data_IF_658214994540
#
_entry.id   IF_658214994540
#
_cell.length_a   1.000
_cell.length_b   1.000
_cell.length_c   1.000
_cell.angle_alpha   90.00
_cell.angle_beta   90.00
_cell.angle_gamma   90.00
#
_symmetry.space_group_name_H-M   'P 1'
#
loop_
_entity.id
_entity.type
_entity.pdbx_description
1 polymer ?
#
# COMPACT_ATOMS: atom_id res chain seq x y z
N UNK A 1 63.55 23.13 -21.06
CA UNK A 1 62.00 22.80 -21.47
C UNK A 1 62.24 21.18 -21.85
N UNK A 2 62.79 20.50 -21.61
CA UNK A 2 62.78 18.37 -21.54
C UNK A 2 62.82 18.09 -20.51
N UNK A 3 62.30 18.39 -19.12
CA UNK A 3 61.66 17.61 -18.30
C UNK A 3 59.87 17.82 -17.69
N UNK A 4 59.31 17.79 -18.77
CA UNK A 4 58.06 18.33 -18.62
C UNK A 4 57.10 16.71 -19.58
N UNK A 5 58.56 16.46 -20.75
CA UNK A 5 57.67 15.36 -21.68
C UNK A 5 58.08 14.19 -21.45
N UNK A 6 58.61 13.85 -20.40
CA UNK A 6 59.20 12.23 -19.81
C UNK A 6 57.89 11.78 -19.02
N UNK A 7 57.23 12.48 -18.02
CA UNK A 7 56.17 12.04 -17.24
C UNK A 7 55.15 11.69 -17.60
N UNK A 8 54.82 11.58 -19.26
CA UNK A 8 53.50 11.32 -20.09
C UNK A 8 53.88 9.96 -19.74
N UNK A 9 54.65 9.42 -20.66
CA UNK A 9 54.82 8.45 -20.86
C UNK A 9 55.01 7.50 -20.05
N UNK A 10 55.38 7.27 -19.11
CA UNK A 10 55.81 6.51 -17.87
C UNK A 10 54.34 6.33 -17.08
N UNK A 11 53.19 6.63 -17.89
CA UNK A 11 51.79 6.92 -16.92
C UNK A 11 50.81 5.62 -17.57
N UNK A 12 51.15 4.80 -18.80
CA UNK A 12 50.93 3.84 -19.55
C UNK A 12 51.69 2.25 -19.34
N UNK A 13 52.03 2.30 -18.41
CA UNK A 13 52.88 0.45 -18.78
C UNK A 13 53.46 0.37 -17.39
N UNK A 14 51.95 0.10 -16.73
CA UNK A 14 51.93 -0.86 -15.05
C UNK A 14 50.59 -1.64 -15.00
N UNK A 15 50.20 -2.06 -16.54
CA UNK A 15 49.83 -3.45 -16.57
C UNK A 15 50.03 -4.18 -15.88
N UNK A 16 49.56 -4.72 -14.77
CA UNK A 16 50.49 -6.18 -14.26
C UNK A 16 49.69 -6.68 -13.18
N UNK A 17 48.49 -7.45 -13.48
CA UNK A 17 48.02 -8.60 -12.89
C UNK A 17 48.19 -8.72 -11.35
N UNK A 18 46.78 -8.65 -10.34
CA UNK A 18 46.41 -9.40 -9.69
C UNK A 18 45.50 -9.65 -9.73
N UNK A 19 44.87 -10.95 -9.99
CA UNK A 19 43.67 -11.74 -9.68
C UNK A 19 43.00 -11.95 -8.58
N UNK A 20 41.54 -11.72 -7.94
CA UNK A 20 40.62 -11.67 -6.81
C UNK A 20 40.40 -11.05 -5.99
N UNK A 21 39.94 -9.73 -5.90
CA UNK A 21 38.87 -9.59 -4.41
C UNK A 21 37.74 -9.61 -5.09
N UNK A 22 36.65 -10.63 -5.32
CA UNK A 22 35.53 -10.40 -5.43
C UNK A 22 34.99 -9.29 -5.45
N UNK A 23 34.04 -8.42 -5.98
CA UNK A 23 32.92 -7.52 -5.83
C UNK A 23 32.07 -8.05 -5.38
N UNK A 24 32.34 -7.57 -4.30
CA UNK A 24 31.06 -8.20 -3.15
C UNK A 24 29.69 -7.84 -3.80
N UNK A 25 29.10 -8.88 -4.41
CA UNK A 25 27.33 -8.57 -4.41
C UNK A 25 27.08 -7.98 -3.05
N UNK A 26 27.40 -6.59 -2.91
CA UNK A 26 27.14 -5.79 -1.81
C UNK A 26 25.69 -5.86 -1.43
N UNK A 27 25.41 -6.51 -0.79
CA UNK A 27 24.46 -7.00 0.41
C UNK A 27 23.42 -6.14 0.24
N UNK A 28 22.27 -6.04 -0.39
CA UNK A 28 21.48 -5.10 -0.27
C UNK A 28 20.89 -5.77 1.20
N UNK A 29 20.89 -4.45 2.32
CA UNK A 29 20.90 -5.07 3.51
C UNK A 29 19.94 -5.69 4.00
N UNK A 30 19.93 -6.87 4.62
CA UNK A 30 18.20 -7.35 4.69
C UNK A 30 17.19 -6.65 5.26
N UNK A 31 17.82 -5.63 5.87
CA UNK A 31 16.92 -4.67 6.22
C UNK A 31 16.13 -3.78 5.64
N UNK A 32 16.68 -3.39 4.40
CA UNK A 32 15.98 -2.31 3.17
C UNK A 32 15.11 -3.60 2.71
N UNK A 33 15.44 -4.80 1.97
CA UNK A 33 14.25 -5.44 1.85
C UNK A 33 13.04 -5.68 2.83
N UNK A 34 13.44 -5.98 4.29
CA UNK A 34 12.23 -5.88 5.19
C UNK A 34 11.26 -4.82 5.35
N UNK A 35 12.18 -4.09 5.35
CA UNK A 35 11.67 -2.11 5.14
C UNK A 35 10.71 -2.00 4.17
N UNK A 36 11.02 -2.49 2.87
CA UNK A 36 10.44 -2.27 1.94
C UNK A 36 8.87 -3.14 1.56
N UNK A 37 9.56 -4.17 1.92
CA UNK A 37 8.04 -5.51 2.23
C UNK A 37 7.03 -4.73 2.97
N UNK A 38 7.25 -4.44 4.18
CA UNK A 38 6.41 -3.98 5.08
C UNK A 38 5.93 -2.82 4.87
N UNK A 39 6.88 -1.51 3.70
CA UNK A 39 6.06 0.03 3.48
C UNK A 39 4.83 -1.04 2.05
N UNK A 40 5.49 -1.80 1.72
CA UNK A 40 4.35 -2.45 0.35
C UNK A 40 2.77 -2.65 1.22
N UNK A 41 3.07 -3.59 2.48
CA UNK A 41 2.10 -3.89 2.89
C UNK A 41 1.37 -2.76 3.54
N UNK A 42 2.29 -1.85 4.75
CA UNK A 42 1.02 -0.46 4.72
C UNK A 42 0.45 -0.02 3.49
N UNK A 43 1.38 0.87 2.50
CA UNK A 43 0.48 1.40 1.42
C UNK A 43 -0.72 0.12 0.72
N UNK A 44 -0.29 -1.12 1.00
CA UNK A 44 -2.07 -1.84 0.35
C UNK A 44 -3.39 -2.22 1.48
N UNK A 45 -2.99 -1.79 2.55
CA UNK A 45 -3.68 -1.23 3.69
C UNK A 45 -4.15 -0.12 3.71
N UNK A 46 -3.47 0.71 3.21
CA UNK A 46 -4.05 2.03 3.30
C UNK A 46 -4.68 1.79 2.15
N UNK A 47 -4.54 1.41 0.97
CA UNK A 47 -5.65 1.66 -0.48
C UNK A 47 -6.90 0.75 0.05
N UNK A 48 -6.72 -0.28 0.28
CA UNK A 48 -7.99 -0.71 0.96
C UNK A 48 -8.57 -0.46 1.95
N UNK A 49 -8.09 0.56 2.73
CA UNK A 49 -9.07 1.38 3.74
C UNK A 49 -9.60 2.85 2.37
N UNK A 50 -9.21 3.30 1.98
CA UNK A 50 -9.58 4.39 1.49
C UNK A 50 -10.89 4.03 0.40
N UNK A 51 -10.43 2.57 -0.14
CA UNK A 51 -11.23 2.23 -1.35
C UNK A 51 -12.48 1.96 -0.74
N UNK A 52 -12.67 1.37 0.79
CA UNK A 52 -13.65 1.20 1.70
C UNK A 52 -14.31 2.20 2.16
N UNK A 53 -13.74 2.95 2.57
CA UNK A 53 -14.56 4.47 2.84
C UNK A 53 -15.13 5.11 1.78
N UNK A 54 -14.44 5.07 0.52
CA UNK A 54 -15.38 5.16 -0.83
C UNK A 54 -16.60 4.21 -1.26
N UNK A 55 -16.72 3.08 -0.99
CA UNK A 55 -17.79 2.49 -1.03
C UNK A 55 -18.51 2.67 0.05
N UNK A 56 -18.06 3.27 0.78
CA UNK A 56 -19.11 3.15 2.07
C UNK A 56 -20.26 4.27 1.46
N UNK A 57 -19.38 5.25 1.05
CA UNK A 57 -19.54 6.89 0.21
C UNK A 57 -20.64 6.21 -1.10
N UNK A 58 -20.68 5.68 -1.66
CA UNK A 58 -21.04 5.52 -2.71
C UNK A 58 -22.44 4.37 -2.37
N UNK A 59 -21.67 3.75 -1.63
CA UNK A 59 -23.18 2.56 -1.81
C UNK A 59 -24.24 2.41 -0.57
N UNK A 60 -23.71 2.81 0.31
CA UNK A 60 -24.07 2.17 1.94
C UNK A 60 -24.59 3.63 2.71
N UNK A 61 -24.16 4.86 2.03
CA UNK A 61 -24.58 5.90 3.20
C UNK A 61 -25.97 6.81 2.89
N UNK A 62 -26.36 6.37 2.02
CA UNK A 62 -27.93 6.82 1.14
C UNK A 62 -29.08 5.95 1.62
N UNK A 63 -27.94 4.43 1.75
CA UNK A 63 -29.04 3.40 2.85
C UNK A 63 -29.42 3.60 4.21
N UNK A 64 -28.67 4.12 4.83
CA UNK A 64 -28.48 5.11 6.29
C UNK A 64 -29.37 5.36 6.83
N UNK A 65 -29.48 6.94 5.41
CA UNK A 65 -30.02 8.31 5.67
C UNK A 65 -31.42 7.72 5.53
N UNK A 66 -32.39 6.72 4.53
CA UNK A 66 -32.99 6.03 4.29
C UNK A 66 -33.94 5.32 5.37
N UNK A 67 -32.90 4.71 6.26
CA UNK A 67 -32.74 3.77 7.90
C UNK A 67 -33.56 5.25 8.50
N UNK A 68 -32.60 5.66 9.26
CA UNK A 68 -32.72 6.87 9.43
C UNK A 68 -33.94 7.70 9.72
N UNK A 69 -34.55 7.79 8.51
CA UNK A 69 -35.83 8.60 8.06
C UNK A 69 -36.96 7.68 8.10
N UNK A 70 -36.91 6.68 7.94
CA UNK A 70 -38.09 5.70 8.51
C UNK A 70 -38.38 5.55 9.90
N UNK A 71 -36.83 5.85 10.37
CA UNK A 71 -36.71 5.51 12.07
C UNK A 71 -37.41 6.47 12.77
N UNK A 72 -37.16 7.65 12.09
CA UNK A 72 -37.67 9.25 12.49
C UNK A 72 -39.31 9.02 12.11
N UNK A 73 -40.06 8.79 11.15
CA UNK A 73 -40.99 8.65 10.74
C UNK A 73 -42.19 7.49 11.18
N UNK A 74 -41.59 6.26 11.74
CA UNK A 74 -42.36 5.03 11.79
C UNK A 74 -42.07 4.43 13.48
N UNK A 75 -40.99 4.74 13.69
CA UNK A 75 -40.57 4.30 14.90
C UNK A 75 -39.40 2.81 14.77
N UNK A 76 -38.86 2.31 15.55
CA UNK A 76 -38.05 1.16 14.90
C UNK A 76 -38.77 0.05 14.69
N UNK A 77 -39.44 -0.31 15.30
CA UNK A 77 -40.23 -1.79 15.06
C UNK A 77 -41.40 -1.71 13.74
N UNK A 78 -41.57 -0.37 12.86
CA UNK A 78 -42.09 -0.92 12.04
C UNK A 78 -41.80 -1.49 10.39
N UNK A 79 -42.35 -2.06 9.96
CA UNK A 79 -41.71 -2.83 8.86
C UNK A 79 -40.91 -2.16 8.01
N UNK A 80 -41.01 -0.84 7.68
CA UNK A 80 -40.40 -0.30 6.58
C UNK A 80 -38.79 0.11 7.07
N UNK A 81 -38.72 0.49 8.93
CA UNK A 81 -37.66 0.71 9.71
C UNK A 81 -36.91 -0.32 8.93
N UNK A 82 -37.24 -1.59 9.42
CA UNK A 82 -36.37 -2.77 10.20
C UNK A 82 -36.13 -3.19 8.61
N UNK A 83 -37.28 -3.39 7.24
CA UNK A 83 -36.66 -3.37 5.93
C UNK A 83 -35.30 -2.65 5.79
N UNK A 84 -35.60 -1.38 5.51
CA UNK A 84 -34.24 -0.32 5.36
C UNK A 84 -33.01 -0.18 6.47
N UNK A 85 -32.81 -0.73 7.42
CA UNK A 85 -31.86 -1.14 8.60
C UNK A 85 -31.30 -2.34 7.68
N UNK A 86 -32.22 -3.06 7.24
CA UNK A 86 -31.50 -4.94 6.88
C UNK A 86 -30.96 -4.26 5.73
N UNK A 87 -31.25 -3.39 4.77
CA UNK A 87 -30.47 -3.28 3.40
C UNK A 87 -29.43 -2.73 3.27
N UNK A 88 -29.26 -1.84 4.32
CA UNK A 88 -28.16 -0.81 5.01
C UNK A 88 -27.40 -1.78 5.33
N UNK A 89 -27.17 -2.61 6.22
CA UNK A 89 -26.60 -3.32 7.02
C UNK A 89 -26.11 -4.42 6.12
N UNK A 90 -26.67 -5.09 5.48
CA UNK A 90 -25.88 -5.74 3.78
C UNK A 90 -25.12 -5.33 3.31
N UNK A 91 -25.96 -3.92 3.04
CA UNK A 91 -24.84 -3.63 1.78
C UNK A 91 -23.66 -2.93 2.61
N UNK A 92 -23.49 -2.61 4.22
CA UNK A 92 -21.81 -2.98 4.48
C UNK A 92 -21.51 -3.70 4.95
N UNK A 93 -21.88 -5.01 4.92
CA UNK A 93 -21.08 -6.66 4.83
C UNK A 93 -20.89 -6.94 3.69
N UNK A 94 -21.47 -6.46 2.54
CA UNK A 94 -20.99 -6.52 1.12
C UNK A 94 -19.56 -6.03 1.38
N UNK A 95 -19.49 -4.76 1.63
CA UNK A 95 -18.51 -3.69 1.31
C UNK A 95 -17.11 -4.17 2.26
N UNK A 96 -17.16 -4.64 3.90
CA UNK A 96 -16.57 -4.81 4.13
C UNK A 96 -15.60 -6.25 3.78
N UNK A 97 -16.91 -7.30 3.26
CA UNK A 97 -16.03 -8.29 2.45
C UNK A 97 -14.96 -8.51 1.01
N UNK A 98 -16.08 -6.90 0.64
CA UNK A 98 -14.98 -6.73 -0.53
C UNK A 98 -13.72 -6.22 -0.56
N UNK A 99 -13.56 -5.25 0.93
CA UNK A 99 -12.71 -4.92 1.17
C UNK A 99 -11.85 -5.13 2.94
N UNK A 100 -11.38 -6.56 2.71
CA UNK A 100 -11.09 -6.94 3.76
C UNK A 100 -9.86 -6.65 3.58
N UNK A 101 -9.23 -6.13 5.05
CA UNK A 101 -7.94 -5.66 5.26
C UNK A 101 -6.88 -7.10 6.04
N UNK A 102 -6.86 -8.47 5.24
CA UNK A 102 -6.40 -9.41 5.81
C UNK A 102 -4.92 -9.84 6.46
N UNK A 103 -4.91 -9.43 7.65
CA UNK A 103 -3.94 -8.97 8.59
C UNK A 103 -4.33 -9.53 10.20
N UNK A 104 -4.93 -10.81 9.86
CA UNK A 104 -4.81 -11.75 10.93
C UNK A 104 -3.21 -12.02 11.23
#
# INVERSE_FOLDING_TARGET
MQELQQMIINAETEQGNDNTHTLGAQCVPLASKAAFEQAKQIQKRAQCKAARSHAYQMESDGLAFKYLAMQAQYGDSHEQTVSAKKLWLDARTAIQARYCDDSH
#
